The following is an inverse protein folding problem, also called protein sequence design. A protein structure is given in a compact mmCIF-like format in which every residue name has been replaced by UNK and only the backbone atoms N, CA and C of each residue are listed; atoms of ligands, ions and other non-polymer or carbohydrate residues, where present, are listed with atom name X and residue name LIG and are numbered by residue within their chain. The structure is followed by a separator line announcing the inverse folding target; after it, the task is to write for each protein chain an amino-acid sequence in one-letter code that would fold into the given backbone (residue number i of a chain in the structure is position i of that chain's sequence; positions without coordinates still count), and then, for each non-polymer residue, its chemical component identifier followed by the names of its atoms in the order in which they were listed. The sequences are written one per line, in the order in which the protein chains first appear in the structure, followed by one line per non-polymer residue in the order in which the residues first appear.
data_IF_038868396456
#
_entry.id   IF_038868396456
#
_cell.length_a   1.000
_cell.length_b   1.000
_cell.length_c   1.000
_cell.angle_alpha   90.00
_cell.angle_beta   90.00
_cell.angle_gamma   90.00
#
_symmetry.space_group_name_H-M   'P 1'
#
loop_
_entity.id
_entity.type
_entity.pdbx_description
1 polymer ?
#
# COMPACT_ATOMS: atom_id res chain seq x y z
N UNK A 1 -9.84 15.42 1.45
CA UNK A 1 -8.72 14.89 2.03
C UNK A 1 -9.50 13.41 2.99
N UNK A 2 -8.14 12.54 2.64
CA UNK A 2 -9.22 11.17 3.72
C UNK A 2 -8.14 10.55 4.52
N UNK A 3 -8.61 9.87 5.38
CA UNK A 3 -7.89 9.43 6.55
C UNK A 3 -7.47 7.99 6.74
N UNK A 4 -6.59 7.43 6.93
CA UNK A 4 -6.06 5.89 6.88
C UNK A 4 -4.73 6.07 7.93
N UNK A 5 -5.12 4.90 8.53
CA UNK A 5 -3.58 4.16 9.52
C UNK A 5 -2.76 3.81 8.78
N UNK A 6 -1.45 4.09 9.21
CA UNK A 6 -0.23 2.98 8.45
C UNK A 6 0.20 2.45 10.17
N UNK A 7 0.85 1.64 9.40
CA UNK A 7 1.43 0.69 11.06
C UNK A 7 2.80 0.13 10.06
N UNK A 8 3.94 1.07 10.51
CA UNK A 8 5.06 0.51 9.76
C UNK A 8 6.17 -0.98 10.35
N UNK A 9 6.94 -1.47 10.21
CA UNK A 9 7.24 -2.53 10.27
C UNK A 9 7.79 -2.89 11.42
N UNK A 10 8.31 -1.97 12.60
CA UNK A 10 8.55 -1.60 13.81
C UNK A 10 7.88 -1.67 14.51
N UNK A 11 6.07 -1.92 14.34
CA UNK A 11 5.00 -2.05 14.71
C UNK A 11 4.42 -0.26 15.27
N UNK A 12 4.75 0.27 14.92
CA UNK A 12 4.97 1.79 15.23
C UNK A 12 3.18 2.13 14.15
N UNK A 13 2.31 3.06 14.69
CA UNK A 13 1.34 3.16 14.24
C UNK A 13 0.91 4.72 14.23
N UNK A 14 0.96 5.28 13.10
CA UNK A 14 0.31 6.63 12.87
C UNK A 14 -0.77 6.82 12.23
N UNK A 15 -1.86 7.77 11.86
CA UNK A 15 -3.23 8.34 11.41
C UNK A 15 -2.12 9.32 10.44
N UNK A 16 -2.75 9.04 9.00
CA UNK A 16 -2.27 10.10 7.82
C UNK A 16 -3.23 10.84 7.65
N UNK A 17 -3.35 11.71 6.98
CA UNK A 17 -3.99 12.42 6.40
C UNK A 17 -3.67 12.86 4.88
N UNK A 18 -4.13 12.27 4.06
CA UNK A 18 -3.68 12.83 2.47
C UNK A 18 -4.86 13.48 1.66
N UNK A 19 -4.50 14.50 1.17
CA UNK A 19 -5.07 15.24 -0.73
C UNK A 19 -5.57 14.06 -1.25
N UNK A 20 -7.23 13.90 -1.97
CA UNK A 20 -7.48 13.02 -2.42
C UNK A 20 -8.06 13.69 -3.67
N UNK A 21 -7.48 14.86 -4.00
CA UNK A 21 -7.50 15.27 -5.66
C UNK A 21 -5.91 15.70 -6.07
N UNK A 22 -5.24 15.00 -5.78
CA UNK A 22 -3.94 15.66 -6.26
C UNK A 22 -3.94 13.68 -7.40
N UNK A 23 -4.62 12.81 -7.14
CA UNK A 23 -4.04 11.71 -8.33
C UNK A 23 -3.03 10.99 -7.63
N UNK A 24 -2.27 10.69 -6.78
CA UNK A 24 -1.71 10.18 -5.82
C UNK A 24 -1.94 8.81 -5.59
N UNK A 25 -1.20 7.80 -6.24
CA UNK A 25 -1.37 6.29 -5.52
C UNK A 25 -0.74 6.34 -3.33
N UNK A 26 -1.51 5.65 -3.14
CA UNK A 26 -0.87 4.93 -2.03
C UNK A 26 0.27 5.17 -1.97
N UNK A 27 1.18 4.50 -2.51
CA UNK A 27 2.91 4.09 -2.53
C UNK A 27 3.43 5.17 -2.73
N UNK A 28 3.09 6.21 -3.26
CA UNK A 28 3.45 7.85 -3.25
C UNK A 28 3.40 8.20 -2.40
N UNK A 29 2.39 8.40 -1.62
CA UNK A 29 1.72 9.17 -0.67
C UNK A 29 2.63 8.32 0.70
N UNK A 30 3.01 6.95 1.09
CA UNK A 30 3.89 6.78 1.77
C UNK A 30 5.03 7.18 1.86
N UNK A 31 5.64 7.31 0.64
CA UNK A 31 6.78 7.80 0.24
C UNK A 31 6.96 9.35 0.78
N UNK A 32 5.67 10.23 0.32
CA UNK A 32 5.92 11.76 0.60
C UNK A 32 5.53 12.01 2.33
N UNK A 33 5.62 11.12 2.98
CA UNK A 33 5.40 10.88 4.40
C UNK A 33 6.10 9.75 5.41
N UNK A 34 7.64 9.99 4.29
CA UNK A 34 9.00 9.62 4.32
C UNK A 34 9.27 8.13 4.79
N UNK A 35 8.16 6.95 4.86
CA UNK A 35 8.08 5.86 4.93
C UNK A 35 8.95 5.27 3.69
N UNK A 36 9.42 4.27 4.39
CA UNK A 36 10.96 3.29 3.35
C UNK A 36 9.83 2.32 2.37
N UNK A 37 9.51 2.76 0.96
CA UNK A 37 8.94 2.46 0.32
C UNK A 37 10.09 2.48 -1.15
N UNK A 38 10.43 1.35 -1.50
CA UNK A 38 11.62 0.69 -2.71
C UNK A 38 10.81 1.65 -4.14
N UNK A 39 9.79 1.09 -4.12
CA UNK A 39 9.03 1.50 -5.63
C UNK A 39 9.78 1.14 -6.68
N UNK A 40 10.31 0.18 -6.78
CA UNK A 40 11.56 -0.56 -8.04
C UNK A 40 10.90 -0.01 -9.32
N UNK A 41 9.56 -0.48 -9.38
CA UNK A 41 8.81 -0.11 -10.81
C UNK A 41 8.38 0.78 -11.21
N UNK A 42 8.10 2.07 -10.11
CA UNK A 42 7.29 3.06 -10.41
C UNK A 42 6.20 2.76 -10.09
N UNK A 43 5.26 1.69 -9.61
CA UNK A 43 3.84 1.45 -9.90
C UNK A 43 3.22 0.90 -11.48
N UNK A 44 4.43 -0.19 -11.94
CA UNK A 44 3.53 -0.67 -12.87
C UNK A 44 3.55 -2.37 -12.26
N UNK A 45 3.27 -2.55 -11.04
CA UNK A 45 2.98 -3.69 -10.33
C UNK A 45 4.03 -4.79 -10.54
N UNK A 46 5.23 -5.02 -11.25
CA UNK A 46 6.00 -5.98 -11.76
C UNK A 46 7.06 -6.33 -10.33
N UNK A 47 7.38 -5.71 -9.02
CA UNK A 47 8.72 -5.40 -8.43
C UNK A 47 7.78 -6.53 -7.05
N UNK A 48 6.95 -6.14 -6.15
CA UNK A 48 6.20 -6.56 -5.04
C UNK A 48 6.91 -5.36 -4.26
N UNK A 49 7.91 -4.81 -4.62
CA UNK A 49 8.26 -3.54 -3.48
C UNK A 49 7.83 -2.45 -2.78
N UNK A 50 6.19 -2.60 -3.33
CA UNK A 50 5.34 -1.67 -2.31
C UNK A 50 3.86 -2.11 -1.44
N UNK A 51 4.49 -3.50 -1.14
CA UNK A 51 3.54 -4.43 -0.66
C UNK A 51 3.09 -3.99 0.45
N UNK A 52 1.74 -4.32 1.49
CA UNK A 52 1.29 -3.42 2.23
C UNK A 52 0.08 -4.46 2.74
N UNK A 53 -0.69 -5.22 3.97
CA UNK A 53 -1.63 -5.78 4.14
C UNK A 53 -2.51 -4.92 4.45
N UNK A 54 -3.41 -4.83 4.37
CA UNK A 54 -5.18 -4.38 4.39
C UNK A 54 -5.71 -4.83 5.79
N UNK A 55 -5.42 -3.99 7.23
CA UNK A 55 -5.73 -4.78 8.46
C UNK A 55 -7.01 -4.53 8.73
N UNK A 56 -8.09 -3.36 8.20
CA UNK A 56 -8.99 -3.04 8.03
C UNK A 56 -9.49 -2.04 7.40
N UNK A 57 -10.35 -2.21 6.97
CA UNK A 57 -11.67 -0.95 6.45
C UNK A 57 -11.82 -0.98 5.36
N UNK A 58 -11.32 -1.78 4.78
CA UNK A 58 -11.41 -2.07 3.19
C UNK A 58 -12.35 -2.42 2.45
N UNK A 59 -13.17 -2.25 2.68
CA UNK A 59 -14.85 -2.64 2.35
C UNK A 59 -15.38 -2.15 0.86
N UNK A 60 -14.51 -0.74 0.67
CA UNK A 60 -14.73 0.34 -0.51
C UNK A 60 -14.08 0.23 -1.43
N UNK A 61 -13.04 -0.40 -0.90
CA UNK A 61 -11.11 -0.71 -1.83
C UNK A 61 -11.87 -1.28 -3.76
N UNK A 62 -11.18 -0.98 -4.43
CA UNK A 62 -11.06 -1.71 -5.75
C UNK A 62 -10.97 -2.80 -5.42
N UNK A 63 -11.35 -3.85 -5.98
CA UNK A 63 -10.79 -5.29 -6.73
C UNK A 63 -9.80 -5.24 -7.04
N UNK A 64 -8.65 -6.10 -6.92
CA UNK A 64 -7.26 -6.46 -6.96
C UNK A 64 -7.43 -7.04 -8.47
N UNK A 65 -6.63 -6.14 -9.26
CA UNK A 65 -6.34 -6.34 -10.85
C UNK A 65 -5.48 -7.51 -10.95
N UNK A 66 -5.79 -8.26 -12.39
CA UNK A 66 -5.05 -9.35 -12.69
C UNK A 66 -3.04 -9.22 -12.48
N UNK A 67 -2.74 -8.04 -12.86
CA UNK A 67 -1.79 -7.65 -12.55
C UNK A 67 -1.18 -7.61 -11.23
N UNK A 68 -2.03 -7.07 -10.24
CA UNK A 68 -1.60 -7.02 -9.15
C UNK A 68 -1.82 -8.59 -8.23
N UNK A 69 -2.94 -9.14 -8.61
CA UNK A 69 -2.82 -10.84 -8.22
C UNK A 69 -1.43 -11.44 -8.78
N UNK A 70 -1.21 -11.57 -10.52
CA UNK A 70 0.23 -11.69 -10.50
C UNK A 70 1.06 -11.69 -9.91
N UNK A 71 1.20 -10.59 -9.43
CA UNK A 71 2.71 -10.27 -8.93
C UNK A 71 2.45 -10.79 -7.40
N UNK A 72 1.56 -10.77 -6.77
CA UNK A 72 1.06 -11.12 -5.08
C UNK A 72 1.71 -12.52 -5.21
N UNK A 73 1.22 -13.41 -6.37
CA UNK A 73 1.34 -15.02 -6.20
C UNK A 73 2.53 -14.66 -6.07
N UNK A 74 3.45 -13.96 -6.44
CA UNK A 74 5.20 -14.25 -6.39
C UNK A 74 5.64 -13.73 -5.26
N UNK A 75 5.01 -13.09 -4.54
CA UNK A 75 5.92 -12.96 -2.82
C UNK A 75 5.61 -14.16 -1.89
N UNK A 76 6.17 -14.44 -1.15
CA UNK A 76 6.05 -15.37 -0.41
C UNK A 76 5.16 -15.66 0.74
N UNK A 77 5.56 -14.53 1.38
CA UNK A 77 4.43 -13.82 2.63
C UNK A 77 3.31 -13.03 1.95
N UNK A 78 2.55 -13.37 1.37
CA UNK A 78 1.43 -12.74 0.42
C UNK A 78 0.47 -13.54 1.35
N UNK A 79 -1.01 -12.63 1.80
CA UNK A 79 -2.06 -13.37 2.09
C UNK A 79 -3.30 -12.83 1.70
N UNK A 80 -4.66 -13.05 1.45
CA UNK A 80 -5.88 -12.20 1.41
C UNK A 80 -5.95 -11.31 1.62
N UNK A 81 -5.22 -10.08 2.61
CA UNK A 81 -5.41 -9.02 2.48
C UNK A 81 -4.29 -8.13 2.01
N UNK A 82 -3.12 -8.87 1.16
CA UNK A 82 -1.99 -8.44 0.72
C UNK A 82 -2.42 -7.16 -0.93
N UNK A 83 -1.99 -6.35 -0.33
CA UNK A 83 -1.98 -5.60 -1.76
C UNK A 83 -0.82 -4.79 -2.07
N UNK A 84 -0.38 -4.40 -3.36
CA UNK A 84 0.20 -3.64 -3.94
C UNK A 84 -0.45 -1.99 -3.62
N UNK A 85 0.65 -1.33 -2.99
CA UNK A 85 0.05 0.14 -2.61
C UNK A 85 0.32 1.09 -3.64
N UNK A 86 1.26 0.79 -4.81
CA UNK A 86 0.59 1.64 -5.95
C UNK A 86 -0.17 1.00 -6.66
N UNK A 87 -1.40 0.45 -6.57
CA UNK A 87 -2.32 -0.04 -7.63
C UNK A 87 -3.57 0.80 -6.28
N UNK A 88 -3.58 1.22 -5.30
CA UNK A 88 -4.38 2.07 -4.48
C UNK A 88 -4.60 3.76 -4.54
N UNK A 89 -5.53 3.77 -5.29
CA UNK A 89 -5.34 5.32 -5.79
C UNK A 89 -6.34 6.20 -4.08
N UNK A 90 -5.61 7.67 -4.13
CA UNK A 90 -6.11 7.81 -2.99
C UNK A 90 -7.35 8.91 -2.94
N UNK A 91 -8.50 8.27 -2.22
CA UNK A 91 -9.08 8.77 -2.75
C UNK A 91 -10.38 8.12 -1.44
N UNK A 92 -11.76 8.54 -1.37
CA UNK A 92 -12.41 8.32 -0.05
C UNK A 92 -12.83 6.98 0.13
N UNK A 93 -12.31 6.06 -0.94
CA UNK A 93 -12.00 4.10 -0.62
C UNK A 93 -11.26 3.99 0.66
N UNK A 94 -10.28 4.75 0.59
CA UNK A 94 -9.16 4.87 1.55
C UNK A 94 -9.68 4.68 3.23
N UNK A 95 -10.84 5.75 3.32
CA UNK A 95 -10.98 6.40 4.54
C UNK A 95 -11.22 5.22 5.74
N UNK A 96 -10.95 5.67 7.01
CA UNK A 96 -10.50 4.67 7.76
C UNK A 96 -9.90 3.26 7.64
N UNK A 97 -9.18 3.41 6.38
CA UNK A 97 -8.55 2.01 6.39
C UNK A 97 -7.30 1.84 7.05
N UNK A 98 -6.51 0.67 7.32
CA UNK A 98 -5.40 0.34 8.20
C UNK A 98 -4.39 -0.39 7.40
N UNK A 99 -3.13 0.41 6.84
CA UNK A 99 -2.47 -0.46 6.30
C UNK A 99 -1.03 -0.93 6.89
N UNK A 100 -0.79 -2.00 6.70
CA UNK A 100 1.06 -2.24 7.28
C UNK A 100 1.82 -2.54 6.28
N UNK A 101 2.97 -1.75 6.43
CA UNK A 101 4.31 -1.90 5.45
C UNK A 101 4.92 -3.95 5.31
N UNK A 102 4.86 -3.93 4.29
CA UNK A 102 5.32 -5.67 3.93
C UNK A 102 7.05 -5.29 3.52
N UNK A 103 7.58 -6.39 3.88
CA UNK A 103 9.16 -7.24 3.00
C UNK A 103 10.45 -6.19 3.63
N UNK A 104 10.94 -6.49 3.41
CA UNK A 104 12.69 -6.06 4.53
C UNK A 104 13.33 -5.03 3.49
N UNK A 105 14.20 -3.89 3.74
CA UNK A 105 14.69 -3.39 2.78
C UNK A 105 16.14 -4.03 2.15
N UNK A 106 16.22 -5.22 2.38
CA UNK A 106 17.70 -5.73 1.97
C UNK A 106 17.56 -6.54 1.24
N UNK A 107 18.04 -6.11 -0.17
CA UNK A 107 18.46 -6.63 -1.85
C UNK A 107 19.40 -7.45 -1.36
N UNK A 108 18.84 -8.79 -0.89
CA UNK A 108 19.64 -10.27 -0.43
C UNK A 108 19.27 -10.84 -1.11
#
# INVERSE_FOLDING_TARGET
MVKFTVEDRDGSRQELEAPDDMGLNLMETLKAFEYEILATCGGMALCGTCHVKLLAGGENLPEQSDAELDMLDLIPDSESNSRLSCQLQVNDSLEGCTFQICGSLSED
#
